data_IF_712021473562
#
_entry.id   IF_712021473562
#
_cell.length_a   1.000
_cell.length_b   1.000
_cell.length_c   1.000
_cell.angle_alpha   90.00
_cell.angle_beta   90.00
_cell.angle_gamma   90.00
#
_symmetry.space_group_name_H-M   'P 1'
#
loop_
_entity.id
_entity.type
_entity.pdbx_description
1 polymer ?
#
# COMPACT_ATOMS: atom_id res chain seq x y z
N UNK A 1 16.32 8.03 13.27
CA UNK A 1 15.77 7.39 11.77
C UNK A 1 16.87 6.52 11.61
N UNK A 2 16.05 5.79 10.71
CA UNK A 2 16.25 4.30 10.22
C UNK A 2 16.88 4.28 9.23
N UNK A 3 18.16 4.02 8.75
CA UNK A 3 18.43 4.07 7.17
C UNK A 3 18.27 2.99 6.18
N UNK A 4 17.13 2.21 6.72
CA UNK A 4 16.62 0.75 6.15
C UNK A 4 15.42 1.26 4.59
N UNK A 5 15.25 2.81 4.73
CA UNK A 5 14.49 3.21 3.71
C UNK A 5 14.71 3.28 2.56
N UNK A 6 16.14 3.81 2.29
CA UNK A 6 17.17 4.29 0.97
C UNK A 6 17.17 2.80 0.30
N UNK A 7 16.86 1.94 0.44
CA UNK A 7 17.27 0.45 -0.16
C UNK A 7 16.10 0.16 -1.19
N UNK A 8 14.63 0.00 -0.73
CA UNK A 8 13.76 -0.05 -0.82
C UNK A 8 13.12 0.93 -2.25
N UNK A 9 13.22 0.78 -3.47
CA UNK A 9 12.45 1.00 -4.40
C UNK A 9 11.20 0.72 -4.97
N UNK A 10 11.15 0.96 -6.36
CA UNK A 10 9.28 0.28 -6.64
C UNK A 10 9.17 -1.10 -7.27
N UNK A 11 10.42 -1.32 -7.70
CA UNK A 11 10.05 -2.69 -7.73
C UNK A 11 9.90 -3.82 -6.16
N UNK A 12 10.27 -3.15 -4.98
CA UNK A 12 10.04 -3.97 -3.86
C UNK A 12 8.39 -3.36 -3.48
N UNK A 13 8.04 -2.85 -4.01
CA UNK A 13 6.48 -2.40 -3.85
C UNK A 13 6.10 -3.59 -4.79
N UNK A 14 6.20 -3.14 -5.51
CA UNK A 14 5.61 -4.23 -6.79
C UNK A 14 5.45 -5.81 -6.26
N UNK A 15 7.01 -6.52 -5.89
CA UNK A 15 6.94 -7.52 -5.48
C UNK A 15 6.18 -7.90 -4.05
N UNK A 16 6.27 -6.93 -3.26
CA UNK A 16 4.84 -7.27 -1.98
C UNK A 16 3.63 -7.58 -2.86
N UNK A 17 3.16 -6.36 -3.45
CA UNK A 17 2.41 -6.51 -4.63
C UNK A 17 1.55 -7.84 -4.81
N UNK A 18 2.65 -7.98 -5.84
CA UNK A 18 2.45 -9.78 -6.59
C UNK A 18 2.59 -10.80 -5.46
N UNK A 19 3.37 -10.51 -4.18
CA UNK A 19 3.30 -11.86 -3.65
C UNK A 19 4.48 -12.19 -3.58
N UNK A 20 5.52 -11.97 -3.96
CA UNK A 20 7.08 -12.62 -4.76
C UNK A 20 8.34 -12.47 -3.16
N UNK A 21 7.62 -11.70 -1.84
CA UNK A 21 8.54 -11.38 -0.88
C UNK A 21 8.28 -13.10 -0.02
N UNK A 22 8.98 -13.21 0.03
CA UNK A 22 9.19 -15.06 0.84
C UNK A 22 8.95 -14.69 2.27
N UNK A 23 10.28 -13.44 2.74
CA UNK A 23 9.75 -12.76 4.01
C UNK A 23 8.92 -12.41 4.70
N UNK A 24 8.71 -12.51 5.70
CA UNK A 24 7.41 -11.65 6.71
C UNK A 24 7.95 -10.38 6.97
N UNK A 25 9.43 -10.27 7.38
CA UNK A 25 10.16 -9.13 7.89
C UNK A 25 10.13 -8.37 6.33
N UNK A 26 10.45 -8.77 5.55
CA UNK A 26 10.00 -7.95 4.09
C UNK A 26 9.14 -7.30 4.14
N UNK A 27 8.08 -7.68 4.26
CA UNK A 27 6.85 -7.27 3.72
C UNK A 27 6.54 -6.18 4.95
N UNK A 28 6.91 -6.05 6.02
CA UNK A 28 6.61 -5.14 7.17
C UNK A 28 7.55 -3.99 7.12
N UNK A 29 8.54 -4.09 5.98
CA UNK A 29 9.43 -3.13 5.64
C UNK A 29 8.89 -2.28 4.69
N UNK A 30 8.61 -2.77 3.83
CA UNK A 30 7.40 -2.45 2.66
C UNK A 30 6.36 -1.82 3.57
N UNK A 31 5.22 -2.27 4.17
CA UNK A 31 4.15 -1.45 4.91
C UNK A 31 4.83 -0.50 5.77
N UNK A 32 5.42 -0.63 6.35
CA UNK A 32 6.40 0.81 7.26
C UNK A 32 7.12 1.80 6.30
N UNK A 33 7.58 1.44 5.33
CA UNK A 33 8.17 2.51 4.12
C UNK A 33 7.10 3.48 3.39
N UNK A 34 5.95 2.44 3.20
CA UNK A 34 4.95 3.41 2.78
C UNK A 34 4.21 4.14 3.49
N UNK A 35 3.96 3.51 4.62
CA UNK A 35 3.75 4.52 5.74
C UNK A 35 4.06 5.82 6.45
N UNK A 36 6.00 5.66 6.16
CA UNK A 36 6.72 6.54 6.32
C UNK A 36 7.48 7.44 5.25
N UNK A 37 7.34 7.08 4.31
CA UNK A 37 7.92 7.70 3.23
C UNK A 37 6.59 8.32 2.63
N UNK A 38 6.12 9.51 2.01
CA UNK A 38 5.78 10.15 1.22
C UNK A 38 5.78 9.57 -0.22
N UNK A 39 7.07 9.40 -0.46
CA UNK A 39 7.38 9.09 -1.99
C UNK A 39 7.00 7.69 -1.86
N UNK A 40 7.18 6.49 -1.54
CA UNK A 40 6.69 5.04 -1.71
C UNK A 40 4.88 5.55 -1.46
N UNK A 41 4.58 6.15 -0.66
CA UNK A 41 3.33 5.97 -0.45
C UNK A 41 2.52 6.80 -2.18
N UNK A 42 3.35 7.82 -2.49
CA UNK A 42 2.36 8.16 -3.79
C UNK A 42 3.15 7.44 -5.07
N UNK A 43 3.82 6.31 -4.91
CA UNK A 43 4.25 5.37 -6.15
C UNK A 43 3.16 4.98 -6.15
N UNK A 44 2.62 3.82 -4.53
CA UNK A 44 1.41 2.82 -4.38
C UNK A 44 0.34 3.61 -5.06
N UNK A 45 0.15 5.47 -5.07
CA UNK A 45 -1.46 5.73 -5.28
C UNK A 45 -1.27 6.02 -6.76
N UNK A 46 0.18 5.69 -7.65
CA UNK A 46 -0.30 6.01 -8.98
C UNK A 46 0.49 4.88 -9.44
N UNK A 47 0.25 3.64 -9.02
CA UNK A 47 0.17 1.97 -9.34
C UNK A 47 -0.71 2.01 -10.11
N UNK A 48 -0.75 1.93 -11.57
CA UNK A 48 -1.58 1.29 -12.42
C UNK A 48 -1.25 -0.23 -12.78
N UNK A 49 -2.98 -0.93 -12.48
CA UNK A 49 -2.76 -2.68 -12.61
C UNK A 49 -2.32 -2.61 -13.87
N UNK A 50 -1.95 -2.30 -15.14
CA UNK A 50 -0.77 -2.49 -16.11
C UNK A 50 0.49 -2.72 -15.44
N UNK A 51 1.13 -1.94 -14.91
CA UNK A 51 2.84 -2.53 -14.03
C UNK A 51 2.66 -3.38 -12.93
N UNK A 52 1.72 -3.89 -12.51
CA UNK A 52 1.45 -5.37 -12.02
C UNK A 52 1.78 -6.47 -12.71
N UNK A 53 1.36 -5.89 -13.98
CA UNK A 53 1.19 -7.33 -15.06
C UNK A 53 0.48 -7.64 -15.90
N UNK A 54 -0.19 -8.62 -16.53
CA UNK A 54 -1.21 -8.70 -17.07
C UNK A 54 -2.30 -8.48 -16.06
N UNK A 55 -3.37 -7.56 -16.60
CA UNK A 55 -4.56 -7.27 -15.28
C UNK A 55 -5.37 -8.48 -16.01
N UNK A 56 -5.55 -9.12 -17.09
CA UNK A 56 -6.13 -10.82 -16.64
C UNK A 56 -5.63 -12.09 -16.26
N UNK A 57 -4.62 -11.84 -15.02
CA UNK A 57 -3.60 -12.65 -14.84
C UNK A 57 -3.25 -12.16 -13.16
N UNK A 58 -4.33 -10.73 -12.93
CA UNK A 58 -4.24 -10.26 -11.20
C UNK A 58 -4.90 -11.05 -10.73
N UNK A 59 -4.50 -12.30 -9.58
CA UNK A 59 -5.22 -12.75 -8.89
C UNK A 59 -5.82 -11.98 -7.44
N UNK A 60 -7.28 -12.05 -7.04
CA UNK A 60 -7.58 -11.49 -6.16
C UNK A 60 -6.39 -11.11 -5.31
N UNK A 61 -5.58 -12.31 -4.75
CA UNK A 61 -4.49 -11.98 -3.82
C UNK A 61 -3.62 -10.77 -3.85
N UNK A 62 -3.47 -10.48 -5.64
CA UNK A 62 -2.33 -9.15 -5.90
C UNK A 62 -3.61 -7.99 -5.42
N UNK A 63 -4.88 -7.85 -6.09
CA UNK A 63 -5.51 -7.02 -5.69
C UNK A 63 -5.78 -6.56 -4.25
N UNK A 64 -6.43 -7.66 -3.76
CA UNK A 64 -6.12 -7.44 -1.77
C UNK A 64 -4.67 -6.61 -1.17
N UNK A 65 -3.72 -7.60 -1.94
CA UNK A 65 -2.12 -6.59 -0.94
C UNK A 65 -1.97 -5.21 -1.53
N UNK A 66 -2.63 -4.82 -3.31
CA UNK A 66 -2.32 -3.69 -3.30
C UNK A 66 -3.42 -2.52 -3.14
N UNK A 67 -4.47 -3.11 -2.59
CA UNK A 67 -5.96 -2.01 -1.61
C UNK A 67 -5.20 -1.73 -0.63
N UNK A 68 -4.41 -3.15 0.60
CA UNK A 68 -3.61 -2.92 1.50
C UNK A 68 -2.90 -1.71 1.87
N UNK A 69 -1.93 -1.95 0.75
CA UNK A 69 -0.84 -0.42 0.83
C UNK A 69 -1.35 0.81 0.32
N UNK A 70 -2.44 0.98 -0.28
CA UNK A 70 -3.08 1.95 -0.21
C UNK A 70 -3.92 2.31 0.42
N UNK A 71 -4.24 1.63 1.28
CA UNK A 71 -5.35 1.89 2.40
C UNK A 71 -4.09 2.37 3.59
N UNK A 72 -2.74 2.04 3.71
CA UNK A 72 -1.58 2.26 4.43
C UNK A 72 -0.98 4.16 4.14
N UNK A 73 -1.03 4.31 2.82
CA UNK A 73 -0.84 5.38 1.90
C UNK A 73 -1.72 6.48 2.19
N UNK A 74 -3.04 6.39 2.37
CA UNK A 74 -4.38 7.08 2.42
C UNK A 74 -4.43 7.38 3.75
N UNK A 75 -4.13 6.07 4.66
CA UNK A 75 -3.88 7.08 6.44
C UNK A 75 -3.21 7.96 6.70
N UNK A 76 -2.06 7.97 6.14
CA UNK A 76 -1.07 8.54 6.45
C UNK A 76 -1.22 10.15 5.42
N UNK A 77 -1.67 10.06 4.28
CA UNK A 77 -1.70 11.46 3.62
C UNK A 77 -2.60 12.25 4.49
N UNK A 78 -3.80 11.98 5.22
CA UNK A 78 -5.05 12.45 6.38
C UNK A 78 -4.64 12.38 7.89
N UNK A 79 -3.13 11.79 8.81
CA UNK A 79 -2.66 11.85 9.88
C UNK A 79 -2.42 13.19 10.68
N UNK A 80 -2.94 14.22 9.56
CA UNK A 80 -2.77 15.55 9.50
C UNK A 80 -4.38 16.31 9.84
N UNK A 81 -5.54 15.43 9.76
CA UNK A 81 -6.66 15.74 9.78
C UNK A 81 -7.08 14.60 10.22
N UNK A 82 -7.69 14.66 11.48
CA UNK A 82 -8.38 13.36 12.27
C UNK A 82 -9.69 12.60 10.88
N UNK A 83 -9.68 11.53 10.99
CA UNK A 83 -11.09 10.99 10.68
C UNK A 83 -11.84 10.75 11.78
N UNK A 84 -12.80 12.14 12.17
CA UNK A 84 -13.80 12.33 13.03
C UNK A 84 -15.12 11.90 11.98
N UNK A 85 -15.59 10.83 12.56
CA UNK A 85 -17.03 10.24 12.27
C UNK A 85 -17.47 10.19 10.92
N UNK A 86 -17.43 9.21 9.90
CA UNK A 86 -17.92 8.61 9.20
C UNK A 86 -19.31 7.30 9.92
N UNK A 87 -19.57 8.12 10.60
CA UNK A 87 -21.16 7.69 11.06
C UNK A 87 -21.66 6.71 9.89
N UNK A 88 -21.57 5.58 9.63
CA UNK A 88 -22.72 5.12 8.37
C UNK A 88 -23.71 5.58 9.47
N UNK A 89 -24.80 6.28 9.34
CA UNK A 89 -26.19 6.38 9.71
C UNK A 89 -26.89 4.60 8.76
N UNK A 90 -26.77 3.79 8.88
CA UNK A 90 -28.00 2.82 8.47
C UNK A 90 -29.37 3.48 8.78
N UNK A 91 -29.71 4.27 7.89
CA UNK A 91 -30.94 4.21 7.51
C UNK A 91 -31.83 3.38 7.24
N UNK A 92 -32.34 2.51 8.30
CA UNK A 92 -33.59 1.38 7.46
C UNK A 92 -34.52 2.29 7.02
N UNK A 93 -34.57 1.72 6.12
CA UNK A 93 -36.05 2.05 5.23
C UNK A 93 -36.70 1.17 4.72
#
# INVERSE_FOLDING_TARGET
MSPVLAIYGKEHILAYVRGTLEDDEEKQDIESLVESDPRAAKIVLELEPAELGDPWALDDAVQRRLKKLQQIADEHRYSGLMPGDVKIDHASN
#
